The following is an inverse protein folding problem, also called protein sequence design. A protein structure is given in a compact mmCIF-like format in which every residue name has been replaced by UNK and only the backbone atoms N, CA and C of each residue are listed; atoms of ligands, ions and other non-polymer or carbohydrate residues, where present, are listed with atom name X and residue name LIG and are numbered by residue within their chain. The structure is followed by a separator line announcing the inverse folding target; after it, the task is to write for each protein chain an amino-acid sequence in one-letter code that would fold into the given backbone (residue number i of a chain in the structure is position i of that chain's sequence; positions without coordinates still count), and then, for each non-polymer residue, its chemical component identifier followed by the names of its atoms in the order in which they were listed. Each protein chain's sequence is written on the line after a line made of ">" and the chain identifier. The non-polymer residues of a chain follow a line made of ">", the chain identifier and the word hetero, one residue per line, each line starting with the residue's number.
data_IF_897960994555
#
_entry.id   IF_897960994555
#
_cell.length_a   1.000
_cell.length_b   1.000
_cell.length_c   1.000
_cell.angle_alpha   90.00
_cell.angle_beta   90.00
_cell.angle_gamma   90.00
#
_symmetry.space_group_name_H-M   'P 1'
#
loop_
_entity.id
_entity.type
_entity.pdbx_description
1 polymer ?
#
# COMPACT_ATOMS: atom_id res chain seq x y z
N UNK A 1 -15.23 23.77 -2.51
CA UNK A 1 -14.37 22.99 -2.93
C UNK A 1 -14.50 21.83 -3.75
N UNK A 2 -13.07 21.76 -4.43
CA UNK A 2 -13.08 20.87 -5.56
C UNK A 2 -12.86 19.54 -4.92
N UNK A 3 -13.03 19.28 -3.61
CA UNK A 3 -13.58 17.77 -3.25
C UNK A 3 -13.05 16.80 -3.89
N UNK A 4 -11.99 16.69 -4.10
CA UNK A 4 -10.84 15.44 -4.33
C UNK A 4 -10.57 14.31 -3.20
N UNK A 5 -12.05 12.75 -3.29
CA UNK A 5 -11.08 12.07 -2.23
C UNK A 5 -10.00 12.16 -1.76
N UNK A 6 -9.34 12.46 -0.91
CA UNK A 6 -8.13 12.24 -0.12
C UNK A 6 -7.79 10.76 0.64
N UNK A 7 -7.02 9.81 -0.11
CA UNK A 7 -6.70 8.90 0.30
C UNK A 7 -5.15 8.68 1.02
N UNK A 8 -5.09 8.21 2.35
CA UNK A 8 -3.96 7.59 2.41
C UNK A 8 -3.45 6.25 2.54
N UNK A 9 -2.18 5.98 2.03
CA UNK A 9 -1.63 4.53 2.17
C UNK A 9 -0.23 5.11 3.22
N UNK A 10 -0.60 3.78 3.82
CA UNK A 10 0.64 3.42 5.23
C UNK A 10 0.73 2.13 5.22
N UNK A 11 1.73 2.27 5.02
CA UNK A 11 2.87 0.49 5.19
C UNK A 11 3.60 0.09 6.49
N UNK A 12 2.84 -0.77 6.99
CA UNK A 12 3.01 -0.78 8.09
C UNK A 12 4.14 -2.13 8.71
N UNK A 13 5.10 -1.58 8.83
CA UNK A 13 6.05 -2.72 9.30
C UNK A 13 6.60 -3.08 10.93
N UNK A 14 6.21 -4.53 11.21
CA UNK A 14 7.17 -4.53 12.70
C UNK A 14 8.60 -4.50 12.79
N UNK A 15 9.36 -4.40 12.27
CA UNK A 15 11.17 -3.57 11.99
C UNK A 15 10.81 -2.34 12.44
N UNK A 16 10.38 -1.51 12.06
CA UNK A 16 10.15 -0.22 12.48
C UNK A 16 9.10 -0.11 13.61
N UNK A 17 7.81 -0.70 13.98
CA UNK A 17 6.66 -0.68 14.99
C UNK A 17 7.04 -1.52 16.39
N UNK A 18 8.04 -1.77 16.62
CA UNK A 18 8.13 -3.00 17.35
C UNK A 18 8.02 -2.36 18.80
N UNK A 19 8.12 -1.37 19.05
CA UNK A 19 8.11 -0.41 20.41
C UNK A 19 6.45 -0.01 20.27
N UNK A 20 5.63 -0.73 21.15
CA UNK A 20 3.94 -0.69 21.49
C UNK A 20 4.45 1.30 21.87
N UNK A 21 4.89 2.07 21.73
CA UNK A 21 4.67 3.52 21.89
C UNK A 21 4.67 4.29 20.41
N UNK A 22 5.03 3.62 19.76
CA UNK A 22 4.88 4.12 18.14
C UNK A 22 3.70 3.38 17.73
N UNK A 23 3.17 2.28 18.20
CA UNK A 23 1.79 1.77 17.23
C UNK A 23 0.96 3.14 17.72
N UNK A 24 0.65 3.56 19.26
CA UNK A 24 -0.31 4.53 19.90
C UNK A 24 0.02 6.15 18.99
N UNK A 25 1.52 6.28 18.73
CA UNK A 25 1.39 7.17 17.85
C UNK A 25 0.97 7.20 16.11
N UNK A 26 0.95 6.19 15.95
CA UNK A 26 0.33 6.03 14.19
C UNK A 26 -1.02 6.16 14.82
N UNK A 27 -1.47 5.25 15.70
CA UNK A 27 -3.14 5.54 15.67
C UNK A 27 -3.65 7.30 16.01
N UNK A 28 -2.67 7.63 16.23
CA UNK A 28 -2.95 8.92 16.70
C UNK A 28 -2.87 9.81 15.46
N UNK A 29 -2.18 9.35 14.82
CA UNK A 29 -2.13 9.92 12.92
C UNK A 29 -3.17 9.79 12.22
N UNK A 30 -3.60 8.56 12.25
CA UNK A 30 -4.75 7.80 11.92
C UNK A 30 -6.01 8.66 12.18
N UNK A 31 -6.61 8.95 13.30
CA UNK A 31 -7.45 9.49 13.96
C UNK A 31 -7.02 11.03 13.50
N UNK A 32 -6.81 11.46 13.74
CA UNK A 32 -6.16 13.19 13.05
C UNK A 32 -6.23 13.24 11.70
N UNK A 33 -5.87 12.06 10.67
CA UNK A 33 -6.10 12.66 9.10
C UNK A 33 -7.44 11.95 9.36
N UNK A 34 -8.07 10.98 9.80
CA UNK A 34 -9.76 10.62 9.67
C UNK A 34 -10.49 12.13 10.13
N UNK A 35 -10.52 12.48 11.31
CA UNK A 35 -10.86 13.76 11.40
C UNK A 35 -10.87 15.24 10.55
N UNK A 36 -9.65 14.83 9.59
CA UNK A 36 -9.38 15.88 8.87
C UNK A 36 -10.50 15.84 7.49
N UNK A 37 -11.14 14.29 7.37
CA UNK A 37 -11.66 14.14 6.10
C UNK A 37 -10.92 13.16 5.35
N UNK A 38 -9.93 12.87 5.96
CA UNK A 38 -8.69 11.52 4.95
C UNK A 38 -9.69 10.27 4.78
N UNK A 39 -9.57 9.63 3.76
CA UNK A 39 -9.58 7.76 3.97
C UNK A 39 -7.92 7.68 4.16
N UNK A 40 -8.09 6.51 4.65
CA UNK A 40 -7.27 6.28 5.03
C UNK A 40 -7.10 4.43 5.33
N UNK A 41 -5.91 4.22 4.67
CA UNK A 41 -6.52 2.13 4.30
C UNK A 41 -4.21 1.95 5.18
N UNK A 42 -4.27 1.24 5.81
CA UNK A 42 -3.04 0.75 6.22
C UNK A 42 -2.83 -0.65 5.92
N UNK A 43 -1.66 -1.06 5.13
CA UNK A 43 -1.19 -1.92 4.49
C UNK A 43 0.12 -2.65 5.05
N UNK A 44 0.24 -4.17 4.84
CA UNK A 44 1.04 -4.76 5.45
C UNK A 44 2.46 -5.13 4.14
N UNK A 45 3.55 -5.31 4.46
CA UNK A 45 4.53 -6.51 3.61
C UNK A 45 3.84 -7.17 2.84
N UNK A 46 3.44 -7.83 3.01
CA UNK A 46 2.49 -9.26 2.75
C UNK A 46 1.34 -8.91 1.25
N UNK A 47 0.72 -8.18 1.89
CA UNK A 47 -0.10 -7.30 1.06
C UNK A 47 0.75 -6.48 -0.23
N UNK A 48 1.57 -6.10 0.03
CA UNK A 48 2.35 -5.50 -1.43
C UNK A 48 3.22 -6.94 -2.29
N UNK A 49 3.56 -7.63 -1.43
CA UNK A 49 4.65 -8.45 -1.90
C UNK A 49 3.96 -10.09 -2.71
N UNK A 50 2.52 -10.32 -2.50
CA UNK A 50 1.62 -11.00 -2.63
C UNK A 50 0.64 -10.81 -3.79
N UNK A 51 0.89 -11.57 -4.96
CA UNK A 51 0.16 -11.47 -6.01
C UNK A 51 -1.29 -11.29 -6.11
N UNK A 52 -1.76 -11.80 -5.00
CA UNK A 52 -3.31 -11.84 -5.30
C UNK A 52 -4.15 -10.48 -4.43
N UNK A 53 -3.39 -10.82 -2.78
CA UNK A 53 -3.76 -9.64 -2.10
C UNK A 53 -2.83 -8.52 -2.39
N UNK A 54 -2.08 -7.75 -3.52
CA UNK A 54 -1.47 -7.08 -4.04
C UNK A 54 -3.05 -6.12 -4.71
N UNK A 55 -3.37 -7.20 -5.87
CA UNK A 55 -4.71 -6.81 -6.86
C UNK A 55 -5.66 -7.07 -5.94
N UNK A 56 -6.10 -7.05 -4.69
CA UNK A 56 -7.01 -6.79 -3.82
C UNK A 56 -6.85 -5.67 -3.28
N UNK A 57 -5.28 -4.59 -3.27
CA UNK A 57 -5.36 -3.89 -2.44
C UNK A 57 -5.72 -2.57 -3.50
N UNK A 58 -4.86 -2.89 -4.71
CA UNK A 58 -4.88 -2.26 -6.19
C UNK A 58 -6.79 -1.62 -6.24
N UNK A 59 -6.97 -2.84 -5.94
CA UNK A 59 -8.87 -2.96 -6.25
C UNK A 59 -9.42 -1.59 -5.69
N UNK A 60 -9.20 -1.83 -3.96
CA UNK A 60 -9.55 -0.90 -2.91
C UNK A 60 -8.91 0.36 -3.55
N UNK A 61 -8.11 0.26 -3.41
CA UNK A 61 -7.69 2.11 -4.02
C UNK A 61 -8.55 2.23 -5.33
N UNK A 62 -8.78 1.74 -6.15
CA UNK A 62 -9.41 2.07 -7.35
C UNK A 62 -10.96 2.28 -6.73
N UNK A 63 -11.51 1.58 -5.93
CA UNK A 63 -13.29 2.19 -5.54
C UNK A 63 -13.34 2.94 -4.85
N UNK A 64 -12.09 3.20 -3.70
CA UNK A 64 -11.87 4.76 -3.25
C UNK A 64 -11.68 6.04 -3.44
N UNK A 65 -11.05 6.18 -4.51
CA UNK A 65 -10.42 7.21 -5.19
C UNK A 65 -11.12 7.51 -6.28
N UNK A 66 -11.82 6.64 -7.48
CA UNK A 66 -12.34 6.65 -8.35
C UNK A 66 -13.94 6.22 -8.84
N UNK A 67 -14.08 5.24 -7.65
CA UNK A 67 -15.34 4.29 -7.53
C UNK A 67 -15.45 2.94 -8.24
N UNK A 68 -14.14 2.73 -8.87
CA UNK A 68 -14.01 1.37 -9.59
C UNK A 68 -12.60 1.41 -9.58
N UNK A 69 -11.94 -0.16 -9.91
CA UNK A 69 -10.76 -0.11 -10.50
C UNK A 69 -10.86 -0.31 -11.98
N UNK A 70 -9.65 -0.06 -12.55
CA UNK A 70 -9.61 -0.02 -13.84
C UNK A 70 -8.58 -1.52 -14.45
N UNK A 71 -8.73 -2.10 -15.21
CA UNK A 71 -8.64 -3.44 -15.63
C UNK A 71 -7.01 -3.14 -16.25
N UNK A 72 -5.76 -3.58 -16.05
CA UNK A 72 -4.76 -3.13 -16.75
C UNK A 72 -4.36 -4.01 -17.97
N UNK A 73 -3.95 -3.54 -19.15
CA UNK A 73 -3.76 -4.48 -20.00
C UNK A 73 -2.80 -5.58 -19.85
N UNK A 74 -2.79 -6.52 -20.74
CA UNK A 74 -1.65 -7.76 -20.53
C UNK A 74 0.04 -7.14 -20.43
N UNK A 75 0.37 -6.47 -21.11
CA UNK A 75 1.64 -5.47 -21.16
C UNK A 75 1.50 -4.82 -19.98
N UNK A 76 1.11 -3.77 -18.97
CA UNK A 76 1.16 -3.59 -17.83
C UNK A 76 1.07 -4.59 -16.62
N UNK A 77 0.47 -5.52 -16.82
CA UNK A 77 0.67 -6.83 -15.77
C UNK A 77 1.72 -7.42 -15.56
N UNK A 78 2.28 -7.32 -16.96
CA UNK A 78 3.57 -8.40 -17.24
C UNK A 78 4.80 -7.11 -16.56
N UNK A 79 4.67 -5.80 -16.27
CA UNK A 79 5.51 -5.09 -16.18
C UNK A 79 5.60 -5.27 -14.88
N UNK A 80 4.50 -4.85 -14.19
CA UNK A 80 3.78 -4.63 -12.78
C UNK A 80 4.74 -5.87 -12.11
N UNK A 81 4.53 -7.32 -12.22
CA UNK A 81 4.69 -8.60 -11.92
C UNK A 81 6.33 -8.37 -12.11
N UNK A 82 7.29 -8.16 -13.42
CA UNK A 82 8.69 -7.67 -13.38
C UNK A 82 8.63 -6.44 -12.27
N UNK A 83 8.17 -5.43 -12.44
CA UNK A 83 8.97 -4.39 -11.09
C UNK A 83 8.50 -4.81 -9.45
N UNK A 84 7.85 -5.72 -9.55
CA UNK A 84 7.18 -6.60 -8.31
C UNK A 84 7.92 -7.58 -8.01
N UNK A 85 8.73 -8.37 -8.76
CA UNK A 85 9.85 -9.74 -8.26
C UNK A 85 11.31 -8.44 -8.17
N UNK A 86 11.33 -7.57 -8.84
CA UNK A 86 12.74 -6.45 -8.80
C UNK A 86 12.46 -5.68 -6.95
N UNK A 87 11.70 -5.42 -6.82
CA UNK A 87 11.52 -4.94 -5.60
C UNK A 87 11.62 -5.54 -4.06
N UNK A 88 10.80 -6.91 -4.54
CA UNK A 88 10.52 -7.65 -3.22
C UNK A 88 11.40 -9.11 -3.18
N UNK A 89 12.33 -9.20 -4.26
CA UNK A 89 13.20 -9.91 -4.42
C UNK A 89 14.19 -10.04 -2.74
N UNK A 90 14.97 -10.56 -2.69
CA UNK A 90 15.84 -10.98 -1.48
C UNK A 90 16.92 -9.77 -1.84
N UNK A 91 17.31 -8.74 -0.63
CA UNK A 91 18.40 -7.65 -1.49
C UNK A 91 19.25 -7.96 -0.78
N UNK A 92 19.91 -9.06 0.20
CA UNK A 92 21.14 -9.49 0.96
C UNK A 92 21.83 -10.31 -0.57
N UNK A 93 20.83 -10.83 -1.40
CA UNK A 93 21.10 -11.34 -2.74
C UNK A 93 22.04 -10.36 -4.13
N UNK A 94 21.17 -9.22 -3.92
CA UNK A 94 21.45 -8.64 -5.18
C UNK A 94 22.44 -8.05 -5.37
N UNK A 95 22.84 -8.48 -6.73
CA UNK A 95 24.37 -8.50 -7.48
C UNK A 95 25.47 -9.83 -6.91
N UNK A 96 24.57 -10.80 -6.28
CA UNK A 96 25.52 -11.86 -6.44
C UNK A 96 25.24 -12.54 -7.20
N UNK A 97 26.66 -12.64 -8.28
CA UNK A 97 26.72 -13.74 -9.95
C UNK A 97 26.63 -14.86 -9.52
#
# INVERSE_FOLDING_TARGET
>A
MDGSRQLVLECQSRLIHSAADRQLLDFDRQAALQAMGYEYITLTYAQLRDDARHREMAELVGMKLEGRYLEKSALLMERERALRRELFCDWRRLGEV
#
